data_IF_186228765893
#
_entry.id   IF_186228765893
#
_cell.length_a   1.000
_cell.length_b   1.000
_cell.length_c   1.000
_cell.angle_alpha   90.00
_cell.angle_beta   90.00
_cell.angle_gamma   90.00
#
_symmetry.space_group_name_H-M   'P 1'
#
loop_
_entity.id
_entity.type
_entity.pdbx_description
1 polymer ?
#
# COMPACT_ATOMS: atom_id res chain seq x y z
N UNK A 1 -33.69 -2.64 -4.93
CA UNK A 1 -33.17 -3.88 -5.53
C UNK A 1 -32.46 -3.36 -6.94
N UNK A 2 -30.95 -3.80 -6.53
CA UNK A 2 -30.46 -3.41 -7.77
C UNK A 2 -29.45 -4.98 -7.93
N UNK A 3 -29.46 -5.42 -9.09
CA UNK A 3 -28.98 -6.87 -9.61
C UNK A 3 -27.69 -7.00 -9.90
N UNK A 4 -26.80 -7.15 -9.33
CA UNK A 4 -25.64 -7.08 -9.49
C UNK A 4 -25.11 -8.56 -9.03
N UNK A 5 -25.32 -9.76 -10.10
CA UNK A 5 -24.45 -10.83 -9.62
C UNK A 5 -24.11 -11.72 -10.88
N UNK A 6 -23.72 -11.07 -12.57
CA UNK A 6 -23.74 -11.71 -13.56
C UNK A 6 -22.61 -11.79 -14.39
N UNK A 7 -21.78 -10.57 -14.05
CA UNK A 7 -20.45 -9.83 -14.77
C UNK A 7 -19.57 -10.68 -14.23
N UNK A 8 -19.16 -11.43 -13.31
CA UNK A 8 -17.92 -11.91 -12.89
C UNK A 8 -18.15 -13.32 -13.81
N UNK A 9 -18.66 -14.03 -14.42
CA UNK A 9 -18.53 -15.61 -14.66
C UNK A 9 -18.21 -15.01 -16.67
N UNK A 10 -18.46 -14.36 -17.03
CA UNK A 10 -18.08 -14.07 -18.45
C UNK A 10 -16.63 -13.46 -18.81
N UNK A 11 -16.34 -12.79 -17.86
CA UNK A 11 -14.91 -12.75 -17.98
C UNK A 11 -13.70 -13.51 -17.62
N UNK A 12 -14.44 -14.41 -16.45
CA UNK A 12 -13.68 -15.60 -15.95
C UNK A 12 -13.66 -17.02 -17.32
N UNK A 13 -14.67 -16.98 -18.12
CA UNK A 13 -14.23 -17.75 -19.36
C UNK A 13 -13.58 -17.17 -20.43
N UNK A 14 -13.35 -15.78 -20.93
CA UNK A 14 -12.83 -15.44 -21.91
C UNK A 14 -11.63 -15.41 -21.68
N UNK A 15 -11.02 -15.12 -20.14
CA UNK A 15 -9.64 -15.08 -19.83
C UNK A 15 -8.76 -16.57 -20.33
N UNK A 16 -9.73 -17.41 -19.52
CA UNK A 16 -9.61 -18.80 -19.94
C UNK A 16 -9.11 -19.56 -21.57
N UNK A 17 -10.23 -18.88 -22.09
CA UNK A 17 -10.38 -19.11 -23.73
C UNK A 17 -8.90 -18.59 -24.49
N UNK A 18 -8.60 -17.11 -24.32
CA UNK A 18 -7.66 -16.37 -24.80
C UNK A 18 -6.05 -16.82 -24.36
N UNK A 19 -5.66 -17.17 -23.20
CA UNK A 19 -4.91 -17.82 -22.81
C UNK A 19 -4.18 -19.24 -23.24
N UNK A 20 -5.17 -20.18 -24.04
CA UNK A 20 -5.37 -21.09 -24.56
C UNK A 20 -4.53 -21.40 -26.08
N UNK A 21 -5.13 -20.32 -27.17
CA UNK A 21 -5.11 -20.34 -27.87
C UNK A 21 -3.52 -20.08 -28.53
N UNK A 22 -2.46 -19.69 -27.84
CA UNK A 22 -1.29 -19.67 -27.93
C UNK A 22 -0.02 -20.94 -28.28
N UNK A 23 -0.35 -21.89 -28.10
CA UNK A 23 0.15 -23.24 -28.50
C UNK A 23 -0.39 -24.24 -29.25
N UNK A 24 0.12 -23.49 -30.42
CA UNK A 24 0.07 -24.07 -32.03
C UNK A 24 1.11 -25.86 -31.85
N UNK A 25 0.45 -26.49 -32.19
CA UNK A 25 1.44 -27.51 -32.74
C UNK A 25 0.12 -28.84 -32.78
N UNK A 26 0.87 -29.08 -34.26
CA UNK A 26 -0.23 -30.05 -35.21
C UNK A 26 -0.54 -31.74 -34.64
N UNK A 27 -1.54 -32.65 -35.03
CA UNK A 27 -1.73 -33.33 -34.68
C UNK A 27 -1.55 -34.95 -35.33
N UNK A 28 -1.18 -35.97 -34.27
CA UNK A 28 -1.27 -37.32 -35.21
C UNK A 28 -2.23 -37.85 -34.50
N UNK A 29 -3.30 -38.57 -35.84
CA UNK A 29 -4.79 -39.60 -35.65
C UNK A 29 -4.50 -41.09 -34.90
N UNK A 30 -5.47 -41.57 -34.11
CA UNK A 30 -5.86 -42.82 -34.79
C UNK A 30 -7.32 -42.80 -33.99
N UNK A 31 -8.07 -43.15 -34.25
CA UNK A 31 -10.00 -43.17 -33.86
C UNK A 31 -10.27 -44.99 -33.42
N UNK A 32 -11.17 -45.64 -33.31
CA UNK A 32 -12.94 -44.91 -33.11
C UNK A 32 -13.54 -45.88 -32.13
N UNK A 33 -14.20 -45.05 -31.61
CA UNK A 33 -16.10 -45.63 -31.06
C UNK A 33 -16.04 -46.94 -30.13
N UNK A 34 -16.54 -46.90 -29.29
CA UNK A 34 -18.34 -47.11 -28.76
C UNK A 34 -19.36 -46.99 -27.68
N UNK A 35 -20.46 -46.91 -28.51
CA UNK A 35 -21.70 -46.23 -27.71
C UNK A 35 -22.06 -47.07 -26.21
N UNK A 36 -23.14 -46.06 -25.48
CA UNK A 36 -23.88 -46.20 -25.02
C UNK A 36 -24.02 -45.24 -23.71
N UNK A 37 -25.31 -44.71 -23.32
CA UNK A 37 -27.17 -45.39 -23.32
C UNK A 37 -27.66 -44.26 -22.97
N UNK A 38 -28.97 -43.61 -23.66
CA UNK A 38 -30.06 -43.19 -22.43
C UNK A 38 -30.70 -43.76 -21.32
N UNK A 39 -31.53 -42.99 -20.31
CA UNK A 39 -32.83 -41.98 -20.83
C UNK A 39 -33.35 -41.02 -19.60
N UNK A 40 -34.02 -40.13 -20.16
CA UNK A 40 -34.73 -39.37 -19.40
C UNK A 40 -35.71 -40.07 -18.76
N UNK A 41 -36.81 -39.14 -17.38
CA UNK A 41 -38.07 -38.72 -17.62
C UNK A 41 -38.26 -38.09 -16.44
N UNK A 42 -39.08 -37.30 -15.93
CA UNK A 42 -40.55 -37.07 -15.92
C UNK A 42 -40.51 -35.56 -14.99
N UNK A 43 -42.04 -34.74 -15.57
CA UNK A 43 -42.28 -33.40 -14.90
C UNK A 43 -43.34 -33.94 -14.13
N UNK A 44 -43.88 -33.29 -12.81
CA UNK A 44 -45.13 -32.68 -13.02
C UNK A 44 -45.72 -31.41 -12.32
N UNK A 45 -46.51 -31.13 -12.88
CA UNK A 45 -47.07 -29.51 -12.43
C UNK A 45 -48.05 -29.49 -11.14
N UNK A 46 -47.98 -28.17 -10.25
CA UNK A 46 -49.38 -27.56 -10.40
C UNK A 46 -49.11 -26.02 -10.23
N UNK A 47 -50.26 -25.12 -10.42
CA UNK A 47 -50.23 -24.00 -10.25
C UNK A 47 -51.11 -23.05 -8.97
N UNK A 48 -50.84 -22.35 -8.51
CA UNK A 48 -51.50 -20.81 -8.58
C UNK A 48 -53.07 -20.59 -8.50
N UNK A 49 -53.10 -19.44 -7.09
CA UNK A 49 -54.06 -18.45 -7.34
C UNK A 49 -54.52 -17.61 -5.93
N UNK A 50 -54.14 -16.23 -6.44
CA UNK A 50 -54.47 -15.18 -6.03
C UNK A 50 -55.67 -14.61 -6.76
N UNK A 51 -56.66 -13.57 -6.36
CA UNK A 51 -56.46 -12.73 -5.05
C UNK A 51 -57.60 -11.69 -4.73
N UNK A 52 -57.62 -10.46 -4.74
CA UNK A 52 -57.18 -9.26 -3.61
C UNK A 52 -58.66 -8.32 -3.05
N UNK A 53 -58.76 -6.96 -3.04
CA UNK A 53 -58.42 -5.83 -2.22
C UNK A 53 -58.74 -5.01 -1.61
N UNK A 54 -58.84 -3.87 -0.97
CA UNK A 54 -59.28 -2.54 -0.82
C UNK A 54 -58.16 -1.31 -0.50
N UNK A 55 -58.52 -0.47 -0.70
CA UNK A 55 -57.79 1.03 -0.89
C UNK A 55 -58.11 1.90 -0.18
N UNK A 56 -57.29 2.92 -0.68
CA UNK A 56 -56.98 4.34 0.03
C UNK A 56 -56.25 4.59 1.64
N UNK A 57 -56.12 6.48 1.13
CA UNK A 57 -55.92 7.81 0.08
C UNK A 57 -54.43 8.71 0.91
N UNK A 58 -53.98 9.29 0.05
CA UNK A 58 -53.86 10.42 -0.17
C UNK A 58 -52.61 11.10 0.74
N UNK A 59 -51.22 11.86 0.19
CA UNK A 59 -49.92 12.72 0.93
C UNK A 59 -50.93 13.87 1.18
N UNK A 60 -49.95 15.07 1.51
CA UNK A 60 -48.96 15.39 1.07
C UNK A 60 -47.28 16.02 1.58
N UNK A 61 -46.39 16.07 1.41
CA UNK A 61 -45.14 16.40 1.63
C UNK A 61 -44.60 17.51 3.08
N UNK A 62 -43.42 17.33 3.46
CA UNK A 62 -42.88 18.71 4.40
C UNK A 62 -41.07 18.42 3.99
N UNK A 63 -40.39 19.32 3.54
CA UNK A 63 -39.05 19.68 3.57
C UNK A 63 -38.71 20.04 4.95
N UNK A 64 -37.76 18.92 5.86
CA UNK A 64 -37.19 18.43 6.80
C UNK A 64 -35.79 17.95 6.91
N UNK A 65 -35.04 19.55 7.18
CA UNK A 65 -33.08 19.16 7.45
C UNK A 65 -33.02 17.99 8.30
N UNK A 66 -32.28 17.39 8.24
CA UNK A 66 -32.56 16.23 9.39
C UNK A 66 -30.72 17.24 9.95
N UNK A 67 -30.92 17.55 11.07
CA UNK A 67 -30.04 18.15 12.80
C UNK A 67 -28.86 16.78 12.64
N UNK A 68 -27.38 17.17 12.53
CA UNK A 68 -26.79 15.91 13.05
C UNK A 68 -26.35 15.98 14.51
N UNK A 69 -27.15 15.14 15.48
CA UNK A 69 -27.12 14.57 16.88
C UNK A 69 -25.74 15.04 17.18
N UNK A 70 -25.12 16.06 17.69
CA UNK A 70 -24.05 15.98 18.73
C UNK A 70 -24.20 15.36 20.28
N UNK A 71 -23.61 14.23 20.54
CA UNK A 71 -23.82 13.32 22.00
C UNK A 71 -22.58 12.07 21.85
N UNK A 72 -21.90 12.26 22.52
CA UNK A 72 -21.03 12.97 23.43
C UNK A 72 -19.29 12.72 23.32
N UNK A 73 -18.59 13.72 23.76
CA UNK A 73 -17.40 14.10 24.18
C UNK A 73 -16.71 13.12 25.40
N UNK A 74 -16.05 12.12 25.01
CA UNK A 74 -15.47 11.08 26.22
C UNK A 74 -14.07 11.99 26.29
N UNK A 75 -13.71 12.28 27.22
CA UNK A 75 -12.78 12.90 27.97
C UNK A 75 -11.04 12.14 27.14
N UNK A 76 -10.12 12.75 27.06
CA UNK A 76 -8.43 12.50 27.09
C UNK A 76 -8.03 12.33 25.71
N UNK A 77 -8.63 13.47 24.79
CA UNK A 77 -6.86 13.48 24.11
C UNK A 77 -6.20 14.22 24.80
N UNK A 78 -5.13 14.23 24.16
CA UNK A 78 -3.57 14.77 24.54
C UNK A 78 -4.11 16.29 24.18
N UNK A 79 -2.90 17.03 25.22
CA UNK A 79 -3.22 18.71 24.82
C UNK A 79 -2.40 19.21 23.46
N UNK A 80 -1.49 18.11 22.73
CA UNK A 80 -1.19 18.37 21.36
C UNK A 80 -1.55 17.98 20.49
N UNK A 81 -2.34 17.10 20.69
CA UNK A 81 -3.55 16.75 19.47
C UNK A 81 -4.52 17.27 19.19
N UNK A 82 -4.94 17.69 20.02
CA UNK A 82 -5.76 18.90 20.63
C UNK A 82 -5.30 20.52 19.93
N UNK A 83 -4.00 21.09 20.23
CA UNK A 83 -3.23 22.10 19.21
C UNK A 83 -3.11 21.94 17.78
N UNK A 84 -2.78 20.29 17.80
CA UNK A 84 -2.67 20.42 16.25
C UNK A 84 -3.67 20.90 15.30
N UNK A 85 -4.67 19.79 16.20
CA UNK A 85 -6.25 19.68 15.54
C UNK A 85 -6.74 21.17 15.25
N UNK A 86 -6.98 22.07 16.58
CA UNK A 86 -7.04 23.20 17.03
C UNK A 86 -6.94 24.48 15.99
N UNK A 87 -5.61 23.98 15.43
CA UNK A 87 -4.95 25.39 14.82
C UNK A 87 -5.31 24.58 13.15
N UNK A 88 -5.93 23.67 13.26
CA UNK A 88 -6.38 23.27 11.63
C UNK A 88 -8.11 23.48 11.15
N UNK A 89 -8.84 23.65 12.35
CA UNK A 89 -10.07 24.06 12.32
C UNK A 89 -10.10 24.78 11.94
N UNK A 90 -9.79 26.09 11.45
CA UNK A 90 -9.66 27.59 11.36
C UNK A 90 -9.95 27.65 9.66
N UNK A 91 -9.21 27.01 9.21
CA UNK A 91 -8.89 27.26 7.61
C UNK A 91 -10.52 26.63 6.48
N UNK A 92 -10.97 28.14 6.45
CA UNK A 92 -12.24 27.99 5.72
C UNK A 92 -11.79 26.69 4.28
N UNK A 93 -12.63 26.12 3.63
CA UNK A 93 -12.44 25.32 2.57
C UNK A 93 -12.64 26.52 1.27
N UNK A 94 -11.83 26.85 0.35
CA UNK A 94 -11.87 27.80 -0.95
C UNK A 94 -10.40 27.24 -1.84
N UNK A 95 -10.48 26.79 -2.63
CA UNK A 95 -9.83 26.41 -3.61
C UNK A 95 -8.62 25.40 -3.88
N UNK A 96 -8.34 24.24 -4.89
CA UNK A 96 -7.03 23.66 -4.78
C UNK A 96 -5.79 24.03 -5.14
N UNK A 97 -5.65 25.70 -5.65
CA UNK A 97 -4.40 25.53 -6.25
C UNK A 97 -3.43 26.71 -5.40
N UNK A 98 -2.90 26.41 -4.31
CA UNK A 98 -1.91 27.38 -3.94
C UNK A 98 -0.68 26.97 -3.44
N UNK A 99 0.00 27.96 -3.84
CA UNK A 99 1.34 27.75 -4.17
C UNK A 99 1.82 27.51 -2.40
N UNK A 100 2.61 27.00 -1.80
CA UNK A 100 3.29 26.28 -0.72
C UNK A 100 4.71 27.64 -0.64
N UNK A 101 4.07 28.91 -0.25
CA UNK A 101 4.56 29.97 0.53
C UNK A 101 5.28 29.48 1.85
N UNK A 102 6.47 29.53 1.90
CA UNK A 102 6.97 29.68 2.92
C UNK A 102 6.38 29.78 4.35
N UNK A 103 5.77 29.12 5.01
CA UNK A 103 5.35 29.63 6.71
C UNK A 103 5.70 28.77 7.45
N UNK A 104 7.28 29.28 7.63
CA UNK A 104 7.98 28.32 8.72
C UNK A 104 6.89 27.95 9.98
N UNK A 105 5.94 27.02 10.11
CA UNK A 105 5.61 26.17 10.87
C UNK A 105 6.61 25.27 12.22
N UNK A 106 6.73 26.06 13.11
CA UNK A 106 7.47 25.28 14.06
C UNK A 106 6.75 23.90 14.44
N UNK A 107 8.37 23.19 13.59
CA UNK A 107 7.83 21.64 13.89
C UNK A 107 7.99 21.21 14.50
N UNK A 108 6.87 20.42 14.60
CA UNK A 108 6.57 19.14 15.93
C UNK A 108 8.42 18.35 16.43
N UNK A 109 8.20 18.20 17.23
CA UNK A 109 9.93 17.12 18.03
C UNK A 109 8.84 15.82 17.68
N UNK A 110 9.62 15.43 16.94
CA UNK A 110 9.16 13.58 16.87
C UNK A 110 9.68 13.18 18.38
N UNK A 111 10.97 13.47 19.02
CA UNK A 111 10.71 12.80 20.31
C UNK A 111 9.84 12.81 21.16
N UNK A 112 9.28 14.54 21.69
CA UNK A 112 7.80 14.74 22.33
C UNK A 112 6.33 14.14 21.62
N UNK A 113 6.28 13.34 20.69
CA UNK A 113 5.13 12.75 20.32
C UNK A 113 5.82 11.43 20.42
N UNK A 114 6.66 10.98 20.16
CA UNK A 114 7.20 9.44 20.41
C UNK A 114 7.03 9.37 22.21
N UNK A 115 7.05 10.33 22.97
CA UNK A 115 6.58 10.08 24.55
C UNK A 115 5.30 10.19 24.50
N UNK A 116 4.72 11.10 24.10
CA UNK A 116 3.15 11.25 23.59
C UNK A 116 2.70 9.58 23.56
N UNK A 117 3.06 8.67 22.61
CA UNK A 117 2.86 7.33 22.28
C UNK A 117 2.91 6.65 22.93
N UNK A 118 3.91 6.35 23.47
CA UNK A 118 3.95 5.97 24.65
C UNK A 118 3.69 5.94 25.73
N UNK A 119 2.98 7.10 26.28
CA UNK A 119 2.18 7.33 27.35
C UNK A 119 0.98 6.72 27.53
N UNK A 120 0.19 7.17 26.05
CA UNK A 120 -0.77 6.35 26.00
C UNK A 120 -0.95 5.03 25.80
N UNK A 121 -0.01 4.24 25.48
CA UNK A 121 0.25 3.47 24.95
C UNK A 121 0.77 2.72 26.63
N UNK A 122 0.93 3.28 28.01
CA UNK A 122 1.55 2.39 29.14
C UNK A 122 1.23 1.36 29.60
N UNK A 123 0.26 1.16 29.43
CA UNK A 123 -0.91 0.06 30.03
C UNK A 123 -0.82 -1.47 28.65
N UNK A 124 -0.38 -0.93 27.57
CA UNK A 124 0.13 -2.12 26.70
C UNK A 124 1.23 -2.48 26.75
N UNK A 125 1.78 -3.66 26.86
CA UNK A 125 2.71 -4.31 26.30
C UNK A 125 3.90 -3.55 25.56
N UNK A 126 5.26 -3.76 25.80
CA UNK A 126 5.96 -3.21 25.40
C UNK A 126 5.77 -3.27 23.29
N UNK A 127 6.57 -2.41 22.33
CA UNK A 127 6.93 -2.59 21.38
C UNK A 127 7.73 -3.67 21.29
N UNK A 128 7.28 -4.31 20.21
CA UNK A 128 8.38 -5.49 19.40
C UNK A 128 9.65 -5.36 19.05
N UNK A 129 10.82 -5.10 19.86
CA UNK A 129 12.01 -4.36 19.29
C UNK A 129 12.42 -5.07 18.32
N UNK A 130 12.92 -4.79 17.41
CA UNK A 130 14.03 -4.98 16.00
C UNK A 130 14.75 -4.50 15.46
N UNK A 131 16.08 -5.01 15.79
CA UNK A 131 17.58 -4.60 15.21
C UNK A 131 17.44 -4.72 13.63
N UNK A 132 17.75 -3.15 13.14
CA UNK A 132 18.87 -3.38 11.98
C UNK A 132 20.71 -4.07 11.69
N UNK A 133 20.01 -5.35 10.67
CA UNK A 133 21.51 -5.67 10.38
C UNK A 133 22.06 -5.16 9.03
N UNK A 134 23.48 -4.62 9.39
CA UNK A 134 24.48 -4.39 8.71
C UNK A 134 24.76 -4.64 7.50
N UNK A 135 24.93 -4.70 5.85
CA UNK A 135 25.22 -5.06 4.94
C UNK A 135 26.50 -5.33 5.24
N UNK A 136 27.47 -5.83 4.19
CA UNK A 136 28.67 -5.81 3.80
C UNK A 136 29.08 -4.73 2.93
N UNK A 137 27.63 -4.05 2.38
CA UNK A 137 28.24 -3.17 1.15
C UNK A 137 28.29 -1.68 1.97
N UNK A 138 27.60 -1.59 3.37
CA UNK A 138 27.84 -0.07 3.88
C UNK A 138 29.16 0.45 3.82
N UNK A 139 28.74 1.38 3.07
CA UNK A 139 30.01 2.94 3.04
C UNK A 139 29.72 3.75 4.12
N UNK A 140 30.62 4.17 4.89
CA UNK A 140 30.97 4.72 5.91
C UNK A 140 31.13 6.56 5.89
N UNK A 141 30.49 6.71 4.49
CA UNK A 141 31.04 8.14 3.59
C UNK A 141 29.42 8.55 4.16
N UNK A 142 28.46 7.81 3.17
CA UNK A 142 27.81 8.60 2.71
C UNK A 142 26.32 8.34 3.81
N UNK A 143 25.54 9.55 3.67
CA UNK A 143 24.34 9.85 4.30
C UNK A 143 22.83 8.70 3.61
N UNK A 144 22.90 7.30 4.31
CA UNK A 144 22.24 6.50 4.00
C UNK A 144 20.59 7.36 3.73
N UNK A 145 20.07 7.08 2.67
CA UNK A 145 18.15 6.75 2.53
C UNK A 145 17.40 5.75 3.21
N UNK A 146 16.45 6.41 4.25
CA UNK A 146 15.68 5.68 5.06
C UNK A 146 14.72 5.17 4.29
N UNK A 147 14.22 3.86 3.63
CA UNK A 147 13.05 3.65 3.44
C UNK A 147 12.42 2.84 4.49
N UNK A 148 10.85 3.00 4.35
CA UNK A 148 10.07 2.33 4.93
C UNK A 148 8.90 1.99 4.29
N UNK A 149 8.11 0.54 4.03
CA UNK A 149 7.64 -0.15 3.17
C UNK A 149 6.31 -0.54 4.19
N UNK A 150 5.12 -0.68 4.38
CA UNK A 150 3.83 -1.04 5.39
C UNK A 150 2.79 -0.82 4.62
N UNK A 151 2.18 -2.17 4.98
CA UNK A 151 0.47 -1.94 4.82
C UNK A 151 0.49 -2.31 6.54
N UNK A 152 -0.31 -1.12 6.55
CA UNK A 152 -1.27 -0.45 7.55
C UNK A 152 -2.09 -1.03 8.46
N UNK A 153 -3.01 -2.03 7.50
CA UNK A 153 -4.08 -2.61 7.84
C UNK A 153 -5.31 -1.74 8.03
N UNK A 154 -6.14 -1.31 6.85
CA UNK A 154 -7.26 -0.48 7.13
C UNK A 154 -7.72 -0.86 8.49
N UNK A 155 -8.21 0.35 9.05
CA UNK A 155 -9.08 0.45 9.98
C UNK A 155 -10.23 -0.21 9.77
N UNK A 156 -11.08 0.01 8.97
CA UNK A 156 -12.56 -0.34 8.12
C UNK A 156 -12.08 -2.27 7.80
N UNK A 157 -11.20 -2.42 7.46
CA UNK A 157 -10.72 -3.90 7.48
C UNK A 157 -10.64 -4.77 8.32
N UNK A 158 -9.49 -4.21 9.16
CA UNK A 158 -9.72 -5.10 10.44
C UNK A 158 -10.89 -5.27 11.58
N UNK A 159 -11.78 -4.63 11.60
CA UNK A 159 -12.43 -4.11 12.79
C UNK A 159 -13.90 -5.34 11.83
N UNK A 160 -14.21 -5.06 9.59
CA UNK A 160 -15.45 -5.42 9.47
C UNK A 160 -15.14 -6.66 9.00
N UNK A 161 -14.05 -6.88 8.53
CA UNK A 161 -14.00 -8.01 7.18
C UNK A 161 -12.76 -8.94 7.10
N UNK A 162 -11.70 -8.38 8.08
CA UNK A 162 -10.18 -9.64 8.10
C UNK A 162 -10.66 -10.72 9.28
N UNK A 163 -11.26 -10.54 9.89
CA UNK A 163 -11.81 -12.09 10.58
C UNK A 163 -10.37 -12.17 11.80
N UNK A 164 -9.64 -11.74 12.33
CA UNK A 164 -8.55 -12.01 13.09
C UNK A 164 -8.67 -12.46 14.29
N UNK A 165 -9.21 -14.14 13.73
CA UNK A 165 -9.73 -14.69 14.72
C UNK A 165 -9.08 -15.19 16.43
N UNK A 166 -7.46 -14.89 16.31
CA UNK A 166 -6.88 -14.57 17.85
C UNK A 166 -6.42 -13.32 17.75
N UNK A 167 -7.40 -12.64 17.10
CA UNK A 167 -6.47 -10.78 17.91
C UNK A 167 -7.82 -10.37 18.92
N UNK A 168 -7.97 -9.75 20.16
CA UNK A 168 -8.63 -8.83 20.58
C UNK A 168 -8.94 -7.77 20.41
N UNK A 169 -10.24 -7.76 19.63
CA UNK A 169 -10.99 -7.01 19.23
C UNK A 169 -10.58 -5.49 19.58
N UNK A 170 -10.14 -5.45 21.27
CA UNK A 170 -10.04 -3.57 21.83
C UNK A 170 -8.00 -3.62 21.15
N UNK A 171 -7.60 -4.48 20.50
CA UNK A 171 -6.35 -4.47 20.05
C UNK A 171 -6.19 -3.90 18.69
N UNK A 172 -7.69 -4.25 17.95
CA UNK A 172 -8.17 -3.89 16.59
C UNK A 172 -8.38 -1.85 16.71
N UNK A 173 -9.19 -1.49 18.23
CA UNK A 173 -9.73 -0.09 17.85
C UNK A 173 -8.38 0.80 17.54
N UNK A 174 -9.28 1.68 16.65
CA UNK A 174 -8.61 3.11 16.14
C UNK A 174 -8.23 3.85 17.05
N UNK A 175 -8.47 4.26 18.40
CA UNK A 175 -8.05 5.22 19.05
C UNK A 175 -6.78 4.56 19.76
N UNK A 176 -6.49 3.65 19.70
CA UNK A 176 -4.99 3.33 20.51
C UNK A 176 -4.04 2.85 18.92
N UNK A 177 -4.67 2.17 18.43
CA UNK A 177 -3.94 1.38 17.50
C UNK A 177 -3.15 2.61 16.25
N UNK A 178 -3.49 3.68 15.75
CA UNK A 178 -3.17 4.74 15.40
C UNK A 178 -2.11 5.19 16.29
N UNK A 179 -2.38 4.96 17.75
CA UNK A 179 -0.59 5.48 18.23
C UNK A 179 0.60 4.34 18.30
N UNK A 180 -0.09 3.37 18.20
CA UNK A 180 1.07 2.00 17.89
C UNK A 180 1.58 2.39 16.19
N UNK A 181 0.85 2.44 15.40
CA UNK A 181 1.34 2.96 13.76
C UNK A 181 2.58 4.27 14.45
N UNK A 182 1.77 5.61 14.64
CA UNK A 182 3.03 6.30 15.06
C UNK A 182 4.12 6.20 15.61
N UNK A 183 4.01 5.33 16.74
CA UNK A 183 5.19 5.04 17.66
C UNK A 183 6.21 4.12 16.72
N UNK A 184 5.86 3.19 15.71
CA UNK A 184 6.56 2.67 14.62
C UNK A 184 7.18 3.35 13.42
N UNK A 185 6.33 5.01 13.40
CA UNK A 185 6.87 5.29 12.27
C UNK A 185 8.65 6.10 13.22
N UNK A 186 7.70 6.82 14.64
CA UNK A 186 8.77 7.52 14.75
C UNK A 186 9.92 7.02 15.47
N UNK A 187 9.59 5.68 15.76
CA UNK A 187 11.17 4.63 16.39
C UNK A 187 11.92 4.77 14.87
N UNK A 188 11.88 4.36 13.57
CA UNK A 188 12.61 4.13 12.73
C UNK A 188 13.14 5.34 11.83
N UNK A 189 12.22 6.65 12.15
CA UNK A 189 12.41 8.02 11.54
C UNK A 189 12.45 7.95 9.92
N UNK A 190 12.13 7.46 9.22
CA UNK A 190 12.29 7.09 7.59
C UNK A 190 12.65 8.30 6.52
N UNK A 191 13.06 8.11 6.13
CA UNK A 191 13.03 9.69 4.99
C UNK A 191 12.19 9.38 4.00
N UNK A 192 11.57 8.25 3.13
CA UNK A 192 10.75 8.25 2.68
C UNK A 192 9.32 6.72 3.06
N UNK A 193 8.46 7.33 3.25
CA UNK A 193 7.24 6.21 3.84
C UNK A 193 6.33 5.91 3.00
N UNK A 194 6.33 4.53 2.28
CA UNK A 194 5.07 3.91 1.62
C UNK A 194 4.34 3.19 2.27
N UNK A 195 3.53 3.46 2.37
CA UNK A 195 2.10 3.24 3.03
C UNK A 195 1.05 2.43 2.40
N UNK A 196 -0.21 1.14 2.56
CA UNK A 196 -0.52 0.84 2.19
C UNK A 196 -2.31 0.67 2.89
N UNK A 197 -2.97 0.53 2.47
CA UNK A 197 -4.08 0.42 3.37
C UNK A 197 -4.61 1.40 3.96
N UNK A 198 -4.62 2.41 3.70
CA UNK A 198 -4.33 3.75 4.31
C UNK A 198 -5.77 4.66 4.36
N UNK A 199 -6.59 4.21 5.20
CA UNK A 199 -8.15 5.15 5.39
C UNK A 199 -8.49 5.65 6.35
N UNK A 200 -7.15 6.14 7.21
CA UNK A 200 -7.37 7.30 8.50
C UNK A 200 -6.08 8.09 7.41
N UNK A 201 -6.09 8.38 5.86
CA UNK A 201 -5.04 9.84 5.42
C UNK A 201 -5.08 11.22 6.18
N UNK A 202 -6.51 11.54 5.87
CA UNK A 202 -6.69 12.94 5.61
C UNK A 202 -6.91 13.34 7.36
N UNK A 203 -7.82 12.47 8.27
CA UNK A 203 -7.72 13.05 9.83
C UNK A 203 -6.61 12.65 10.55
N UNK A 204 -5.78 11.61 10.15
CA UNK A 204 -4.76 11.55 11.18
C UNK A 204 -3.09 11.78 10.42
N UNK A 205 -2.98 10.83 9.49
CA UNK A 205 -1.85 10.56 8.79
C UNK A 205 -1.00 11.76 8.52
N UNK A 206 -1.52 12.52 7.20
CA UNK A 206 -1.02 13.61 6.53
C UNK A 206 -0.65 14.63 8.07
N UNK A 207 -2.01 15.35 8.20
CA UNK A 207 -1.70 16.36 9.52
C UNK A 207 -0.65 16.11 10.23
N UNK A 208 -0.65 14.86 10.69
CA UNK A 208 0.34 14.78 12.04
C UNK A 208 1.80 14.60 11.35
N UNK A 209 2.34 13.58 10.29
CA UNK A 209 3.44 13.48 9.90
C UNK A 209 3.71 15.04 8.74
N UNK A 210 2.62 15.78 8.55
CA UNK A 210 3.01 16.92 7.83
C UNK A 210 3.84 18.23 9.05
N UNK A 211 3.21 17.77 10.80
CA UNK A 211 3.88 18.35 11.30
C UNK A 211 5.44 18.27 12.01
N UNK A 212 5.47 16.75 11.27
CA UNK A 212 6.91 16.14 11.74
C UNK A 212 7.55 16.67 10.62
N UNK A 213 7.89 17.57 9.26
CA UNK A 213 8.80 17.80 8.43
C UNK A 213 8.03 16.83 7.04
N UNK A 214 7.01 15.81 6.98
CA UNK A 214 7.22 15.18 5.74
C UNK A 214 6.04 15.73 4.79
N UNK A 215 6.19 15.68 3.59
CA UNK A 215 5.09 16.18 2.55
C UNK A 215 4.54 14.61 1.68
N UNK A 216 3.22 14.92 1.13
CA UNK A 216 3.45 13.73 0.65
C UNK A 216 2.17 13.66 0.08
N UNK A 217 1.90 12.37 -0.54
CA UNK A 217 0.74 11.95 -1.81
C UNK A 217 -0.29 10.85 -1.12
N UNK A 218 -1.31 10.86 -1.78
CA UNK A 218 -2.39 9.88 -1.79
C UNK A 218 -3.40 9.46 -3.01
N UNK A 219 -3.43 8.05 -3.13
CA UNK A 219 -3.97 7.42 -3.91
C UNK A 219 -5.33 6.44 -3.61
N UNK A 220 -6.65 7.17 -2.97
CA UNK A 220 -7.46 6.20 -3.02
C UNK A 220 -7.92 4.59 -3.82
N UNK A 221 -7.73 3.65 -3.75
CA UNK A 221 -8.62 2.56 -4.84
C UNK A 221 -10.19 3.19 -4.84
N UNK A 222 -10.39 3.23 -6.22
CA UNK A 222 -11.61 3.92 -6.75
C UNK A 222 -13.03 2.76 -6.26
N UNK A 223 -12.83 1.95 -5.83
CA UNK A 223 -13.82 1.11 -5.19
C UNK A 223 -13.17 0.28 -4.08
N UNK A 224 -12.49 1.03 -3.28
CA UNK A 224 -12.15 0.46 -2.19
C UNK A 224 -13.04 -0.94 -1.87
N UNK A 225 -12.95 -1.75 -0.55
CA UNK A 225 -13.44 -2.64 0.24
C UNK A 225 -13.75 -1.88 1.51
N UNK A 226 -13.17 -0.92 1.83
CA UNK A 226 -13.73 -0.26 3.24
C UNK A 226 -14.89 0.37 3.15
N UNK A 227 -15.39 0.83 2.03
CA UNK A 227 -16.78 1.27 1.65
C UNK A 227 -17.74 0.39 1.74
N UNK A 228 -17.85 -1.27 1.88
CA UNK A 228 -19.03 -2.31 2.11
C UNK A 228 -19.23 -2.18 3.76
N UNK A 229 -18.01 -1.94 4.31
CA UNK A 229 -17.92 -1.54 6.08
C UNK A 229 -19.13 -0.62 6.51
N UNK A 230 -19.95 -0.92 7.67
CA UNK A 230 -20.59 -0.07 8.58
C UNK A 230 -19.38 0.85 8.96
N UNK A 231 -19.68 2.50 8.99
CA UNK A 231 -18.75 2.83 9.65
C UNK A 231 -17.50 3.10 9.53
N UNK A 232 -17.45 3.07 8.29
CA UNK A 232 -15.84 3.05 7.39
C UNK A 232 -15.18 4.46 7.52
N UNK A 233 -14.60 4.92 7.15
CA UNK A 233 -13.52 6.32 7.50
C UNK A 233 -13.27 6.66 5.68
N UNK A 234 -14.14 6.60 5.01
CA UNK A 234 -13.85 6.43 3.61
C UNK A 234 -12.85 5.18 2.51
N UNK A 235 -12.66 5.40 1.51
CA UNK A 235 -11.78 4.38 1.15
C UNK A 235 -10.50 4.16 1.12
N UNK A 236 -9.65 2.97 1.70
CA UNK A 236 -8.41 3.01 1.83
C UNK A 236 -7.35 3.16 0.18
N UNK A 237 -6.35 3.63 0.59
CA UNK A 237 -5.16 3.74 -0.25
C UNK A 237 -3.66 3.18 -0.41
N UNK A 238 -3.40 4.01 -1.54
CA UNK A 238 -1.33 4.05 -1.09
C UNK A 238 -1.13 5.64 -0.54
N UNK A 239 -0.37 5.67 0.01
CA UNK A 239 0.28 6.85 0.61
C UNK A 239 1.29 6.89 0.57
N UNK A 240 2.17 8.00 0.16
CA UNK A 240 3.73 8.34 0.06
C UNK A 240 4.20 9.43 0.65
N UNK A 241 5.19 9.43 1.68
CA UNK A 241 5.48 10.55 2.41
C UNK A 241 7.17 10.68 2.47
N UNK A 242 7.50 11.76 2.06
CA UNK A 242 9.06 12.16 2.46
C UNK A 242 9.25 12.87 3.06
N UNK A 243 10.91 12.89 3.80
CA UNK A 243 11.31 14.47 4.17
C UNK A 243 11.69 15.11 3.55
N UNK A 244 10.76 16.50 3.59
CA UNK A 244 10.81 17.96 3.06
C UNK A 244 11.92 18.75 3.13
N UNK A 245 12.76 18.18 4.19
CA UNK A 245 14.14 19.26 4.54
C UNK A 245 15.22 18.35 3.53
N UNK A 246 15.37 16.90 3.35
CA UNK A 246 16.34 16.16 2.48
C UNK A 246 16.14 16.13 1.51
N UNK A 247 14.28 16.20 1.04
CA UNK A 247 14.09 15.65 -0.71
C UNK A 247 12.70 16.95 -1.16
N UNK A 248 13.50 17.32 -2.32
CA UNK A 248 12.28 18.04 -3.04
C UNK A 248 11.67 17.49 -4.02
N UNK A 249 10.33 17.52 -4.00
CA UNK A 249 9.23 16.96 -4.77
C UNK A 249 9.88 17.98 -6.49
N UNK A 250 10.35 16.79 -7.17
CA UNK A 250 10.04 17.28 -8.64
C UNK A 250 8.34 16.87 -9.53
N UNK A 251 8.16 15.62 -9.33
CA UNK A 251 6.86 15.23 -9.84
C UNK A 251 6.31 14.40 -9.41
N UNK A 252 5.26 13.86 -9.06
CA UNK A 252 3.75 13.59 -8.69
C UNK A 252 3.21 12.44 -9.48
N UNK A 253 2.70 11.21 -9.56
CA UNK A 253 2.00 10.49 -10.56
C UNK A 253 1.46 9.70 -9.65
N UNK A 254 -0.15 9.78 -9.81
CA UNK A 254 -1.05 8.97 -9.70
C UNK A 254 -1.57 7.52 -10.75
N UNK A 255 -1.51 6.52 -10.38
CA UNK A 255 -1.43 5.09 -11.50
C UNK A 255 -2.49 4.64 -11.38
N UNK A 256 -3.75 4.66 -11.65
CA UNK A 256 -4.89 3.59 -11.52
C UNK A 256 -4.14 1.93 -12.50
N UNK A 257 -3.75 1.30 -12.29
CA UNK A 257 -2.76 0.07 -12.54
C UNK A 257 -4.29 -0.54 -13.97
N UNK A 258 -3.67 -0.92 -14.69
CA UNK A 258 -4.93 -1.78 -15.86
C UNK A 258 -4.36 -2.99 -16.38
N UNK A 259 -5.08 -4.29 -16.68
CA UNK A 259 -5.02 -5.09 -17.01
C UNK A 259 -5.51 -5.28 -18.81
N UNK A 260 -4.97 -5.79 -19.68
CA UNK A 260 -5.38 -6.27 -20.84
C UNK A 260 -6.26 -4.93 -20.99
N UNK A 261 -5.69 -3.41 -20.90
CA UNK A 261 -6.25 -2.15 -21.35
C UNK A 261 -7.69 -1.68 -20.56
N UNK A 262 -7.91 -2.52 -19.38
CA UNK A 262 -9.08 -2.47 -18.44
C UNK A 262 -8.59 -1.49 -17.16
N UNK A 263 -8.69 -0.71 -16.74
CA UNK A 263 -8.62 -0.38 -15.46
C UNK A 263 -9.21 -1.06 -14.14
N UNK A 264 -8.09 -1.58 -13.63
CA UNK A 264 -8.15 -2.41 -12.50
C UNK A 264 -8.55 -1.48 -11.06
N UNK A 265 -9.09 -2.07 -9.75
CA UNK A 265 -9.11 -1.75 -8.71
C UNK A 265 -8.11 -0.85 -8.11
N UNK A 266 -6.71 -1.63 -8.72
CA UNK A 266 -5.39 -1.33 -7.52
C UNK A 266 -4.46 0.26 -8.55
N UNK A 267 -4.11 0.83 -7.62
CA UNK A 267 -3.45 1.86 -7.59
C UNK A 267 -1.82 1.87 -7.47
N UNK A 268 -1.29 3.11 -7.80
CA UNK A 268 0.41 3.33 -7.26
C UNK A 268 0.66 4.72 -6.94
N UNK A 269 1.76 4.79 -6.24
CA UNK A 269 1.84 6.43 -6.50
C UNK A 269 3.03 6.71 -6.29
N UNK A 270 3.56 7.36 -7.96
CA UNK A 270 5.51 7.62 -8.02
C UNK A 270 5.67 8.75 -7.59
N UNK A 271 6.58 8.79 -7.21
CA UNK A 271 7.30 10.35 -6.43
C UNK A 271 8.75 10.71 -7.21
N UNK A 272 8.93 11.94 -8.20
CA UNK A 272 10.15 12.02 -8.47
C UNK A 272 10.87 13.20 -7.68
N UNK A 273 11.82 12.50 -6.66
CA UNK A 273 12.68 13.03 -5.82
C UNK A 273 14.27 13.50 -5.65
N UNK A 274 14.21 14.89 -5.79
CA UNK A 274 15.54 15.13 -5.21
C UNK A 274 16.42 15.21 -4.19
N UNK A 275 17.31 14.67 -4.07
CA UNK A 275 18.25 14.94 -2.80
C UNK A 275 18.81 16.44 -2.68
N UNK A 276 18.23 16.96 -1.51
CA UNK A 276 18.85 18.40 -1.37
C UNK A 276 20.43 18.31 -1.56
N UNK A 277 20.92 17.47 -0.34
CA UNK A 277 22.34 17.40 -0.07
C UNK A 277 23.34 16.98 -1.18
N UNK A 278 22.71 16.39 -2.17
CA UNK A 278 23.50 15.66 -2.69
C UNK A 278 23.32 15.81 -4.32
N UNK A 279 21.90 16.49 -5.11
CA UNK A 279 21.27 16.81 -6.01
C UNK A 279 20.84 15.92 -6.76
N UNK A 280 21.06 13.99 -6.34
CA UNK A 280 20.82 12.97 -6.83
C UNK A 280 19.20 12.76 -6.90
N UNK A 281 18.64 12.42 -8.21
CA UNK A 281 17.46 12.09 -8.34
C UNK A 281 17.43 10.87 -8.52
N UNK A 282 16.10 10.64 -7.81
CA UNK A 282 15.34 9.28 -7.83
C UNK A 282 13.84 9.19 -7.80
N UNK A 283 13.25 8.16 -8.30
CA UNK A 283 11.90 7.61 -8.37
C UNK A 283 11.93 6.91 -7.25
N UNK A 284 10.65 7.28 -6.04
CA UNK A 284 10.09 6.29 -5.41
C UNK A 284 8.40 5.77 -5.65
N UNK A 285 7.86 4.58 -5.97
CA UNK A 285 6.80 4.13 -5.79
C UNK A 285 6.06 3.37 -4.76
N UNK A 286 4.97 3.19 -4.66
CA UNK A 286 3.93 2.50 -3.95
C UNK A 286 3.08 1.93 -4.55
N UNK A 287 2.76 -0.01 -4.24
CA UNK A 287 1.95 -0.09 -5.00
C UNK A 287 1.36 -0.91 -3.68
N UNK A 288 -0.20 -1.59 -4.34
CA UNK A 288 -1.04 -2.15 -3.55
C UNK A 288 -1.69 -3.26 -4.56
N UNK A 289 -1.42 -4.77 -4.71
CA UNK A 289 -1.68 -5.51 -5.67
C UNK A 289 -2.79 -6.09 -5.37
N UNK A 290 -3.55 -6.99 -6.18
CA UNK A 290 -4.64 -7.26 -6.14
C UNK A 290 -4.45 -8.74 -5.11
N UNK A 291 -5.22 -9.03 -4.06
CA UNK A 291 -5.19 -9.42 -3.32
C UNK A 291 -5.84 -10.87 -3.11
N UNK A 292 -5.76 -11.89 -2.44
CA UNK A 292 -6.31 -13.27 -2.37
C UNK A 292 -6.07 -14.33 -3.73
N UNK A 293 -5.85 -15.68 -3.46
CA UNK A 293 -5.58 -16.49 -4.28
C UNK A 293 -6.73 -16.36 -5.65
N UNK A 294 -6.37 -17.36 -6.55
CA UNK A 294 -6.71 -17.21 -7.95
C UNK A 294 -6.43 -15.91 -8.48
N UNK A 295 -5.36 -15.21 -8.28
CA UNK A 295 -5.66 -13.76 -8.96
C UNK A 295 -4.34 -13.81 -9.40
N UNK A 296 -2.84 -14.96 -9.61
CA UNK A 296 -1.74 -14.86 -9.84
C UNK A 296 -1.64 -14.52 -11.25
N UNK A 297 -2.25 -14.27 -12.09
CA UNK A 297 -1.93 -13.98 -13.31
C UNK A 297 -2.64 -12.44 -13.67
N UNK A 298 -3.66 -12.22 -12.72
CA UNK A 298 -4.33 -11.10 -12.73
C UNK A 298 -3.04 -9.72 -11.99
N UNK A 299 -2.01 -10.46 -11.13
CA UNK A 299 -1.20 -9.77 -10.63
C UNK A 299 0.10 -9.29 -11.33
N UNK A 300 0.24 -10.66 -11.85
CA UNK A 300 0.91 -10.44 -12.93
C UNK A 300 0.93 -9.53 -14.30
N UNK A 301 -0.50 -9.16 -14.53
CA UNK A 301 -0.72 -8.51 -15.46
C UNK A 301 -0.85 -7.08 -14.60
N UNK A 302 -0.66 -7.03 -13.56
CA UNK A 302 -0.80 -5.08 -12.85
C UNK A 302 0.32 -4.99 -12.57
N UNK A 303 1.48 -6.04 -12.34
CA UNK A 303 2.72 -5.77 -12.18
C UNK A 303 3.46 -5.40 -13.57
N UNK A 304 3.36 -6.07 -14.84
CA UNK A 304 4.08 -5.40 -16.02
C UNK A 304 3.31 -4.54 -16.41
N UNK A 305 2.08 -3.59 -16.18
CA UNK A 305 1.62 -2.55 -16.35
C UNK A 305 1.98 -1.48 -15.78
N UNK A 306 2.51 -1.76 -14.25
CA UNK A 306 3.33 -0.27 -13.79
C UNK A 306 4.38 -0.94 -13.50
N UNK A 307 5.66 -1.60 -13.94
CA UNK A 307 6.69 -1.61 -14.77
C UNK A 307 7.20 -0.83 -16.09
N UNK A 308 6.29 -0.97 -16.76
CA UNK A 308 5.92 -0.01 -18.08
C UNK A 308 5.70 1.42 -17.83
N UNK A 309 5.06 1.69 -16.78
CA UNK A 309 4.51 2.63 -16.39
C UNK A 309 5.96 3.41 -15.26
N UNK A 310 6.43 2.76 -14.93
CA UNK A 310 7.89 3.21 -14.13
C UNK A 310 9.04 3.03 -15.03
N UNK A 311 9.45 2.59 -16.36
CA UNK A 311 10.14 2.49 -17.47
C UNK A 311 9.51 3.69 -18.31
N UNK A 312 8.70 4.45 -18.40
CA UNK A 312 8.20 5.35 -18.96
C UNK A 312 8.30 6.48 -18.03
N UNK A 313 8.08 6.71 -17.02
CA UNK A 313 9.00 7.72 -16.02
C UNK A 313 9.83 8.26 -15.42
N UNK A 314 10.67 7.26 -15.45
CA UNK A 314 12.38 6.95 -15.11
C UNK A 314 12.91 7.36 -16.82
N UNK A 315 12.47 7.27 -18.00
CA UNK A 315 12.86 7.65 -18.94
C UNK A 315 12.84 9.08 -19.70
N UNK A 316 11.53 9.36 -19.09
CA UNK A 316 11.35 10.42 -19.57
C UNK A 316 11.90 12.10 -19.13
N UNK A 317 12.60 12.88 -20.03
CA UNK A 317 13.83 13.58 -19.79
C UNK A 317 12.68 14.45 -19.53
N UNK A 318 12.38 14.87 -18.02
CA UNK A 318 12.15 15.99 -17.26
C UNK A 318 12.92 17.21 -17.81
N UNK A 319 12.37 18.15 -18.52
CA UNK A 319 12.92 19.71 -18.47
C UNK A 319 12.56 20.23 -17.33
N UNK A 320 13.48 20.85 -16.22
CA UNK A 320 13.24 22.24 -16.02
C UNK A 320 14.17 23.25 -16.48
N UNK A 321 12.93 24.29 -16.25
CA UNK A 321 13.31 25.94 -16.81
C UNK A 321 14.04 26.35 -14.86
N UNK A 322 15.20 26.19 -14.99
CA UNK A 322 15.71 27.30 -13.79
C UNK A 322 15.42 28.66 -14.17
N UNK A 323 15.02 30.00 -12.77
CA UNK A 323 14.93 30.91 -12.56
C UNK A 323 16.18 31.88 -13.66
N UNK A 324 16.58 31.30 -14.03
CA UNK A 324 17.99 31.56 -15.21
C UNK A 324 17.88 31.34 -16.33
N UNK A 325 16.94 30.84 -17.10
CA UNK A 325 16.28 30.61 -18.44
C UNK A 325 17.15 29.34 -19.05
N UNK A 326 18.17 28.48 -18.06
CA UNK A 326 18.94 27.10 -18.10
C UNK A 326 17.62 25.92 -18.21
N UNK A 327 18.04 25.64 -19.63
CA UNK A 327 17.05 24.13 -19.43
C UNK A 327 17.87 23.15 -19.13
N UNK A 328 17.57 22.44 -18.12
CA UNK A 328 18.52 21.64 -17.69
C UNK A 328 17.97 19.73 -18.13
N UNK A 329 18.08 19.57 -18.77
CA UNK A 329 17.66 17.87 -19.22
C UNK A 329 18.59 16.70 -18.68
N UNK A 330 17.74 16.03 -17.42
CA UNK A 330 18.54 14.86 -17.02
C UNK A 330 18.62 13.41 -18.10
N UNK A 331 19.95 14.11 -18.83
CA UNK A 331 20.35 12.91 -19.38
C UNK A 331 21.51 11.78 -18.72
N UNK A 332 20.61 10.66 -18.27
CA UNK A 332 21.39 9.73 -17.96
C UNK A 332 20.55 8.67 -19.02
N UNK A 333 21.77 7.52 -19.64
CA UNK A 333 21.22 6.57 -21.08
C UNK A 333 20.70 5.67 -19.83
N UNK A 334 20.62 5.57 -18.71
CA UNK A 334 20.13 4.34 -17.53
C UNK A 334 18.92 4.58 -16.83
N UNK A 335 18.30 5.70 -17.19
CA UNK A 335 17.37 6.60 -16.51
C UNK A 335 17.35 6.41 -15.29
N UNK A 336 16.33 7.31 -14.59
CA UNK A 336 16.25 7.57 -13.01
C UNK A 336 16.34 6.49 -12.37
N UNK A 337 17.46 6.69 -10.79
CA UNK A 337 17.38 5.23 -10.38
C UNK A 337 15.67 5.30 -9.42
N UNK A 338 15.75 3.79 -9.50
CA UNK A 338 14.33 3.74 -8.72
C UNK A 338 14.13 2.54 -7.56
N UNK A 339 12.90 3.08 -6.66
CA UNK A 339 13.29 1.91 -5.40
C UNK A 339 11.43 2.10 -5.29
N UNK A 340 10.80 1.08 -5.49
CA UNK A 340 9.60 0.67 -5.49
C UNK A 340 9.04 -0.35 -4.40
N UNK A 341 8.30 0.16 -3.54
CA UNK A 341 7.71 -0.52 -2.21
C UNK A 341 6.20 -0.59 -2.48
N UNK A 342 5.89 -1.94 -1.84
CA UNK A 342 4.65 -2.45 -1.97
C UNK A 342 4.01 -3.61 -1.37
N UNK A 343 2.99 -3.92 -1.05
CA UNK A 343 2.38 -5.13 -0.82
C UNK A 343 2.09 -5.75 -2.26
N UNK A 344 2.47 -6.72 -2.94
CA UNK A 344 2.20 -7.35 -3.55
C UNK A 344 1.38 -8.40 -4.00
N UNK A 345 0.76 -8.75 -2.29
CA UNK A 345 -0.15 -9.69 -2.20
C UNK A 345 0.63 -10.99 -3.31
N UNK A 346 1.92 -10.90 -3.52
CA UNK A 346 2.16 -12.05 -4.53
C UNK A 346 3.62 -13.18 -3.42
N UNK A 347 3.61 -14.13 -3.02
CA UNK A 347 4.82 -15.06 -2.98
C UNK A 347 6.08 -14.97 -3.54
N UNK A 348 7.84 -15.14 -3.48
CA UNK A 348 8.49 -15.04 -4.51
C UNK A 348 8.43 -16.06 -5.21
N UNK A 349 7.42 -17.17 -5.36
CA UNK A 349 7.15 -18.01 -6.63
C UNK A 349 6.48 -17.92 -7.38
N UNK A 350 5.16 -16.58 -7.59
CA UNK A 350 4.87 -15.51 -8.21
C UNK A 350 5.77 -15.21 -9.45
N UNK A 351 4.89 -15.23 -10.69
CA UNK A 351 5.13 -14.42 -12.20
C UNK A 351 5.77 -13.33 -11.94
N UNK A 352 4.77 -12.52 -11.01
CA UNK A 352 4.78 -11.30 -10.35
C UNK A 352 5.93 -10.77 -10.10
N UNK A 353 6.57 -11.85 -9.20
CA UNK A 353 7.96 -11.63 -8.23
C UNK A 353 8.79 -11.38 -9.26
N UNK A 354 8.68 -13.11 -10.42
CA UNK A 354 9.69 -12.85 -11.45
C UNK A 354 9.79 -11.96 -12.95
N UNK A 355 8.91 -11.27 -12.89
CA UNK A 355 8.69 -10.14 -13.70
C UNK A 355 9.59 -9.00 -13.33
N UNK A 356 9.60 -8.20 -11.65
CA UNK A 356 10.11 -7.59 -11.29
C UNK A 356 11.67 -7.72 -11.36
N UNK A 357 12.28 -8.90 -10.87
CA UNK A 357 13.33 -9.45 -10.86
C UNK A 357 14.42 -9.18 -12.15
N UNK A 358 13.55 -9.68 -13.29
CA UNK A 358 13.40 -9.29 -14.60
C UNK A 358 13.42 -8.20 -15.60
N UNK A 359 13.15 -7.82 -14.90
CA UNK A 359 13.08 -6.16 -15.08
C UNK A 359 13.74 -5.76 -16.34
N UNK A 360 13.72 -4.60 -17.09
CA UNK A 360 14.83 -4.41 -17.71
C UNK A 360 15.15 -2.95 -16.68
N UNK A 361 14.54 -2.49 -15.62
CA UNK A 361 14.94 -1.21 -14.55
C UNK A 361 15.82 -2.06 -13.64
N UNK A 362 16.62 -3.17 -13.89
CA UNK A 362 17.65 -3.84 -12.81
C UNK A 362 17.17 -3.22 -11.59
N UNK A 363 16.13 -4.28 -11.06
CA UNK A 363 15.60 -3.86 -9.76
C UNK A 363 15.64 -5.52 -9.39
N UNK A 364 16.36 -4.85 -7.90
CA UNK A 364 16.55 -6.05 -6.69
C UNK A 364 15.48 -6.22 -5.96
N UNK A 365 15.71 -6.96 -4.86
CA UNK A 365 14.67 -7.15 -3.81
C UNK A 365 15.80 -6.49 -2.32
N UNK A 366 15.72 -5.46 -1.35
CA UNK A 366 16.57 -5.42 -0.47
C UNK A 366 16.43 -6.24 0.96
N UNK A 367 15.50 -6.93 0.94
CA UNK A 367 15.02 -7.97 2.19
C UNK A 367 15.85 -9.14 1.74
N UNK A 368 16.73 -9.93 0.21
CA UNK A 368 16.78 -10.80 0.70
C UNK A 368 18.37 -10.61 1.12
N UNK A 369 19.00 -9.55 1.39
CA UNK A 369 19.94 -9.43 2.26
C UNK A 369 20.01 -10.18 3.43
N UNK A 370 18.65 -10.25 4.17
CA UNK A 370 19.04 -10.95 5.19
C UNK A 370 19.28 -12.86 5.37
N UNK A 371 19.39 -13.17 4.04
CA UNK A 371 19.69 -14.47 4.03
C UNK A 371 21.17 -14.51 3.97
N UNK A 372 21.49 -15.26 4.06
CA UNK A 372 23.25 -16.12 4.46
C UNK A 372 23.58 -16.09 2.58
N UNK A 373 22.93 -16.13 1.78
CA UNK A 373 23.20 -16.36 0.15
C UNK A 373 23.02 -15.32 -0.48
N UNK A 374 22.46 -14.15 0.26
CA UNK A 374 22.06 -12.95 -0.11
C UNK A 374 20.73 -12.70 -1.61
N UNK A 375 20.07 -13.99 -1.84
CA UNK A 375 19.30 -14.48 -2.84
C UNK A 375 17.93 -14.76 -1.98
N UNK A 376 17.61 -15.01 -0.61
CA UNK A 376 16.75 -15.92 -0.50
C UNK A 376 15.63 -14.55 0.41
N UNK A 377 14.52 -14.63 -0.30
CA UNK A 377 13.50 -14.00 0.61
C UNK A 377 12.97 -14.05 2.06
N UNK A 378 12.71 -13.08 2.96
CA UNK A 378 12.75 -13.32 4.54
C UNK A 378 11.49 -14.47 4.48
N UNK A 379 11.03 -15.61 5.36
CA UNK A 379 10.24 -16.71 5.48
C UNK A 379 8.72 -15.84 5.28
N UNK A 380 8.46 -14.52 6.05
CA UNK A 380 7.63 -13.93 5.84
C UNK A 380 7.75 -12.27 6.21
N UNK A 381 6.61 -11.76 5.25
CA UNK A 381 5.77 -9.97 5.97
C UNK A 381 4.88 -10.57 6.74
N UNK A 382 4.11 -11.17 6.10
CA UNK A 382 2.53 -10.62 6.92
C UNK A 382 2.65 -12.61 8.02
N UNK A 383 2.43 -12.56 8.80
CA UNK A 383 1.79 -13.86 9.54
C UNK A 383 0.59 -13.69 10.51
N UNK A 384 -0.89 -14.10 10.07
CA UNK A 384 -2.18 -14.04 10.63
C UNK A 384 -3.01 -15.25 10.99
N UNK A 385 -4.32 -14.96 11.79
CA UNK A 385 -4.91 -16.61 11.88
C UNK A 385 -6.37 -15.59 11.89
N UNK A 386 -6.85 -16.46 10.52
CA UNK A 386 -8.54 -16.17 9.75
C UNK A 386 -9.11 -17.24 10.18
N UNK A 387 -10.25 -16.89 9.70
CA UNK A 387 -11.13 -18.61 10.07
C UNK A 387 -10.94 -19.42 9.00
N UNK A 388 -10.30 -19.45 7.60
CA UNK A 388 -9.68 -19.91 6.70
C UNK A 388 -8.41 -20.41 7.07
N UNK A 389 -7.89 -20.94 8.36
CA UNK A 389 -6.84 -20.56 8.58
C UNK A 389 -5.62 -19.82 9.16
N UNK A 390 -4.42 -20.25 9.63
CA UNK A 390 -2.87 -19.68 10.13
C UNK A 390 -2.53 -19.56 8.40
N UNK A 391 -2.13 -18.12 8.13
CA UNK A 391 -1.26 -17.63 7.01
C UNK A 391 -0.28 -16.93 7.55
N UNK A 392 1.09 -17.54 7.01
CA UNK A 392 2.41 -17.01 7.02
C UNK A 392 3.00 -16.93 5.74
N UNK A 393 2.92 -15.51 4.60
CA UNK A 393 3.81 -15.38 3.59
C UNK A 393 4.52 -14.15 3.52
N UNK A 394 5.44 -14.17 2.35
CA UNK A 394 6.15 -12.62 2.15
C UNK A 394 5.28 -12.04 1.03
N UNK A 395 4.73 -11.25 1.42
CA UNK A 395 3.84 -10.38 0.36
C UNK A 395 4.61 -8.91 0.09
N UNK A 396 5.35 -8.54 1.00
CA UNK A 396 6.22 -6.88 0.95
C UNK A 396 7.52 -6.91 0.48
N UNK A 397 7.59 -6.23 -0.10
CA UNK A 397 8.74 -6.19 -0.97
C UNK A 397 9.01 -4.42 -0.90
N UNK A 398 10.65 -4.41 -0.93
CA UNK A 398 11.47 -3.00 -1.27
C UNK A 398 12.38 -3.33 -2.54
N UNK A 399 11.88 -3.02 -3.59
CA UNK A 399 12.78 -3.14 -4.93
C UNK A 399 13.92 -2.09 -5.06
N UNK A 400 14.91 -1.92 -5.55
CA UNK A 400 16.10 -0.99 -5.31
C UNK A 400 16.48 -1.39 -7.01
N UNK A 401 16.85 0.33 -7.56
CA UNK A 401 17.55 -0.17 -8.89
C UNK A 401 19.28 -0.43 -8.42
N UNK A 402 19.81 -1.57 -8.75
CA UNK A 402 20.63 -2.74 -8.01
C UNK A 402 22.45 -2.15 -8.78
N UNK A 403 22.03 -1.45 -9.84
CA UNK A 403 23.25 -0.92 -10.07
C UNK A 403 23.22 0.73 -9.28
N UNK A 404 22.33 1.35 -8.89
CA UNK A 404 22.61 3.06 -9.03
C UNK A 404 22.28 2.97 -6.96
N UNK A 405 21.96 2.11 -6.62
CA UNK A 405 21.75 1.53 -4.91
C UNK A 405 22.49 0.43 -4.38
N UNK A 406 23.17 0.94 -3.26
CA UNK A 406 23.64 0.01 -2.48
C UNK A 406 22.57 0.29 -0.98
N UNK A 407 22.32 -1.64 -0.71
CA UNK A 407 21.80 -1.51 1.33
C UNK A 407 22.66 -1.72 1.87
N UNK A 408 22.36 -0.75 2.93
CA UNK A 408 23.85 -0.69 3.57
C UNK A 408 23.11 -1.36 5.04
N UNK A 409 21.74 -1.29 5.55
CA UNK A 409 20.97 -2.12 6.55
C UNK A 409 19.71 -2.22 6.10
N UNK A 410 18.90 -3.24 6.47
CA UNK A 410 17.61 -4.27 6.73
C UNK A 410 17.41 -4.02 8.05
N UNK A 411 16.02 -3.94 8.85
CA UNK A 411 15.29 -3.80 9.78
C UNK A 411 15.08 -5.44 9.92
N UNK A 412 15.59 -6.06 11.04
CA UNK A 412 15.48 -7.79 11.02
C UNK A 412 13.72 -8.20 10.91
N UNK A 413 13.54 -9.27 10.43
CA UNK A 413 12.21 -9.97 10.71
C UNK A 413 12.33 -10.84 11.64
N UNK A 414 11.29 -10.58 12.93
CA UNK A 414 11.76 -11.04 14.02
C UNK A 414 10.93 -12.66 14.26
N UNK A 415 11.44 -13.48 14.84
CA UNK A 415 11.14 -14.79 15.23
C UNK A 415 9.90 -15.05 16.18
N UNK A 416 9.25 -16.63 15.47
CA UNK A 416 8.28 -16.95 16.17
C UNK A 416 7.97 -16.88 17.40
N UNK A 417 8.91 -16.90 18.30
CA UNK A 417 8.95 -16.49 19.84
C UNK A 417 8.52 -15.19 20.24
N UNK A 418 9.02 -14.11 19.31
CA UNK A 418 8.97 -12.73 19.66
C UNK A 418 7.42 -12.29 18.68
N UNK A 419 7.10 -12.91 17.80
CA UNK A 419 5.52 -12.88 17.06
C UNK A 419 4.39 -13.62 18.06
N UNK A 420 5.25 -14.09 18.97
CA UNK A 420 3.72 -14.94 20.07
C UNK A 420 2.94 -15.70 19.29
N UNK A 421 1.86 -16.69 20.04
CA UNK A 421 1.32 -17.70 19.43
C UNK A 421 -0.16 -17.19 18.43
N UNK A 422 -0.85 -16.04 19.05
CA UNK A 422 -1.94 -15.20 18.58
C UNK A 422 -1.49 -14.36 17.29
N UNK A 423 0.22 -14.74 16.98
CA UNK A 423 0.59 -13.99 15.51
C UNK A 423 -0.15 -12.12 15.80
N UNK A 424 -0.51 -12.01 14.46
CA UNK A 424 -0.64 -10.50 13.91
C UNK A 424 -2.09 -9.93 13.46
N UNK A 425 -2.90 -8.87 13.43
CA UNK A 425 -2.06 -7.73 14.52
C UNK A 425 -2.53 -8.21 15.96
N UNK A 426 -1.82 -7.79 16.89
CA UNK A 426 -1.96 -7.78 18.24
C UNK A 426 -1.92 -6.67 19.56
N UNK A 427 -1.86 -6.77 20.58
CA UNK A 427 -1.93 -5.95 21.52
C UNK A 427 -0.13 -4.92 21.45
N UNK A 428 0.88 -5.83 20.87
CA UNK A 428 2.20 -5.27 20.38
C UNK A 428 1.93 -4.90 19.08
N UNK A 429 1.69 -5.04 18.52
CA UNK A 429 1.70 -4.84 16.97
C UNK A 429 0.18 -4.60 16.02
N UNK A 430 0.01 -3.69 15.23
CA UNK A 430 -1.11 -2.62 15.21
C UNK A 430 -1.86 -3.63 13.27
N UNK A 431 -0.61 -4.12 12.85
CA UNK A 431 -0.82 -4.93 11.21
C UNK A 431 -0.85 -5.91 11.40
N UNK A 432 -1.25 -6.65 10.67
CA UNK A 432 -0.97 -7.95 10.28
C UNK A 432 0.22 -8.26 9.28
N UNK A 433 0.52 -7.34 8.73
CA UNK A 433 2.31 -7.04 8.05
C UNK A 433 2.91 -6.13 9.06
N UNK A 434 4.33 -6.91 8.95
CA UNK A 434 5.15 -6.63 9.54
C UNK A 434 6.25 -4.87 8.65
N UNK A 435 6.51 -4.16 9.22
CA UNK A 435 7.23 -2.69 8.64
C UNK A 435 8.25 -3.65 7.75
N UNK A 436 9.02 -3.09 6.99
CA UNK A 436 9.54 -3.12 6.45
C UNK A 436 10.55 -2.19 6.50
N UNK A 437 11.81 -1.85 6.82
CA UNK A 437 12.93 -1.06 6.74
C UNK A 437 14.41 -1.28 6.20
N UNK A 438 14.98 -0.61 5.19
CA UNK A 438 16.04 -0.47 4.97
C UNK A 438 16.55 0.70 4.65
N UNK A 439 18.11 0.84 4.99
CA UNK A 439 18.79 2.14 4.95
C UNK A 439 19.69 2.05 3.19
N UNK A 440 19.51 2.83 2.39
CA UNK A 440 19.92 2.67 0.99
C UNK A 440 20.86 3.83 0.99
N UNK A 441 22.14 3.69 0.18
CA UNK A 441 22.82 4.78 -0.03
C UNK A 441 23.32 4.80 -1.97
N UNK A 442 23.24 5.56 -2.67
CA UNK A 442 23.64 5.85 -3.91
C UNK A 442 24.86 5.20 -3.89
N UNK A 443 25.21 4.72 -5.26
CA UNK A 443 26.37 3.54 -5.44
C UNK A 443 27.34 4.59 -6.35
N UNK A 444 28.64 5.18 -5.38
CA UNK A 444 29.81 5.70 -6.57
C UNK A 444 29.44 5.35 -7.74
N UNK A 445 29.60 6.24 -8.60
CA UNK A 445 29.70 6.21 -10.28
C UNK A 445 31.58 5.75 -10.37
N UNK A 446 32.00 5.19 -10.71
CA UNK A 446 33.43 5.42 -10.80
C UNK A 446 33.59 6.43 -11.39
N UNK A 447 34.53 7.32 -11.62
CA UNK A 447 35.15 8.51 -11.85
C UNK A 447 35.22 7.88 -13.15
N UNK A 448 34.72 8.46 -14.08
CA UNK A 448 35.70 8.35 -15.79
C UNK A 448 36.10 9.28 -15.38
N UNK A 449 37.66 8.58 -15.41
CA UNK A 449 38.66 9.35 -15.80
C UNK A 449 38.45 9.82 -17.42
N UNK A 450 38.67 11.31 -17.11
CA UNK A 450 38.28 12.10 -18.69
C UNK A 450 40.21 12.38 -18.61
#
# INVERSE_FOLDING_TARGET
MYPTRRCSSLLHRELAAVCLSSLGTHPKKHGPLKNSSLPSSRLFHTSVIHPPPTRSNSSPLLLGSLQVCQMGSSSSSSRLFSTVAQTLGSATLTDPHVEADDYEYEQADPDALLRECEEVLRNRPPRMHRDFVRTRACSLQNTPIRIMQWNILAQALGEGKDGFVRCPMEALNWSERKYLILEEILTYRPDVLCLQEVDHYFDTFQPVLASLGYQSSFCPKPCSPCLDVHNNNGPDGCALFFNRRRFQLLHTSHLRLSVMMLKTNQVAVVATLRCRLTGQVFCVAVTHLKARSGWESFRSAQGAHLLQQLCDLTTQSHTEMDDENRTRVWESEEGIPLVVCGDFNAEPSEEVYRRFLSSSLGLDSAYKCLSEDGNTEPPYTSWKIRPSGESRSTLDYIWYSERAFQVDAVLRIPNEEQIGPDRLPSYHYPSDHLSLVCDLSFSQRPHRLM
#
